data_IF_342934026611
#
_entry.id   IF_342934026611
#
_cell.length_a   1.000
_cell.length_b   1.000
_cell.length_c   1.000
_cell.angle_alpha   90.00
_cell.angle_beta   90.00
_cell.angle_gamma   90.00
#
_symmetry.space_group_name_H-M   'P 1'
#
loop_
_entity.id
_entity.type
_entity.pdbx_description
1 polymer ?
#
# COMPACT_ATOMS: atom_id res chain seq x y z
N UNK A 1 -3.33 13.81 1.14
CA UNK A 1 -3.87 12.76 1.54
C UNK A 1 -2.45 12.26 2.55
N UNK A 2 -1.11 11.05 2.02
CA UNK A 2 -0.74 10.75 3.05
C UNK A 2 0.29 11.81 3.84
N UNK A 3 1.01 12.85 2.91
CA UNK A 3 1.81 13.97 3.08
C UNK A 3 1.13 14.60 4.25
N UNK A 4 -0.05 15.38 3.67
CA UNK A 4 -1.52 15.99 4.25
C UNK A 4 -1.57 15.96 5.66
N UNK A 5 -1.83 14.73 5.63
CA UNK A 5 -1.97 13.77 7.12
C UNK A 5 -1.08 13.88 7.63
N UNK A 6 0.64 14.57 7.56
CA UNK A 6 1.93 14.41 8.61
C UNK A 6 2.37 12.93 8.00
N UNK A 7 2.25 12.21 7.15
CA UNK A 7 2.88 10.99 7.44
C UNK A 7 4.54 11.49 6.48
N UNK A 8 5.47 10.56 6.94
CA UNK A 8 6.84 10.57 6.30
C UNK A 8 6.62 9.53 5.07
N UNK A 9 6.45 9.28 4.38
CA UNK A 9 6.68 8.39 3.05
C UNK A 9 7.28 8.32 1.86
N UNK A 10 7.92 6.85 1.88
CA UNK A 10 9.36 6.34 1.24
C UNK A 10 8.28 5.46 0.12
N UNK A 11 8.99 5.92 -0.78
CA UNK A 11 8.34 4.93 -2.35
C UNK A 11 9.44 3.83 -1.97
N UNK A 12 8.24 1.88 -2.12
CA UNK A 12 9.32 1.16 -1.99
C UNK A 12 9.16 0.42 -3.31
N UNK A 13 8.29 0.46 -4.06
CA UNK A 13 8.75 -0.18 -5.29
C UNK A 13 9.51 0.57 -6.01
N UNK A 14 10.09 -0.52 -6.99
CA UNK A 14 11.61 -0.18 -8.09
C UNK A 14 11.42 -1.68 -9.23
N UNK A 15 12.06 -1.18 -10.46
CA UNK A 15 12.41 -2.13 -11.15
C UNK A 15 14.13 -2.11 -10.97
N UNK A 16 13.97 -4.21 -10.64
CA UNK A 16 15.23 -4.49 -10.56
C UNK A 16 15.58 -5.26 -11.41
N UNK A 17 16.58 -4.74 -12.55
CA UNK A 17 17.24 -4.95 -14.00
C UNK A 17 17.79 -6.22 -14.04
N UNK A 18 18.48 -6.92 -12.84
CA UNK A 18 19.36 -7.89 -12.73
C UNK A 18 17.95 -9.23 -12.83
N UNK A 19 16.67 -8.91 -12.23
CA UNK A 19 15.89 -9.66 -12.28
C UNK A 19 14.88 -9.69 -13.08
N UNK A 20 15.25 -8.62 -14.34
CA UNK A 20 13.90 -7.78 -14.86
C UNK A 20 12.38 -7.66 -14.40
N UNK A 21 12.22 -7.92 -13.07
CA UNK A 21 10.90 -7.57 -12.37
C UNK A 21 11.22 -6.15 -11.96
N UNK A 22 9.89 -5.93 -11.03
CA UNK A 22 9.11 -5.04 -10.48
C UNK A 22 9.21 -5.76 -9.11
N UNK A 23 9.82 -5.04 -8.43
CA UNK A 23 9.79 -5.42 -6.51
C UNK A 23 9.23 -4.55 -5.87
N UNK A 24 8.49 -4.81 -5.05
CA UNK A 24 7.81 -3.72 -4.01
C UNK A 24 8.32 -4.63 -2.38
N UNK A 25 8.24 -3.67 -1.20
CA UNK A 25 8.55 -4.48 -0.11
C UNK A 25 7.57 -5.47 0.54
N UNK A 26 7.78 -6.79 0.67
CA UNK A 26 7.46 -7.88 1.11
C UNK A 26 6.52 -8.48 0.63
N UNK A 27 6.46 -8.11 -1.16
CA UNK A 27 5.37 -8.96 -2.04
C UNK A 27 3.92 -8.31 -2.23
N UNK A 28 3.65 -6.89 -1.40
CA UNK A 28 2.83 -5.96 -1.43
C UNK A 28 2.61 -4.30 -0.93
N UNK A 29 4.15 -4.07 -0.14
CA UNK A 29 4.47 -2.59 0.05
C UNK A 29 4.89 -1.87 -0.76
N UNK A 30 3.93 -0.77 -1.94
CA UNK A 30 4.78 -0.09 -2.71
C UNK A 30 4.96 1.27 -2.31
N UNK A 31 4.46 2.18 -1.05
CA UNK A 31 4.76 3.01 0.10
C UNK A 31 4.82 2.04 1.46
N UNK A 32 5.99 3.00 2.13
CA UNK A 32 6.20 3.14 3.70
C UNK A 32 5.91 4.24 4.08
N UNK A 33 4.92 4.65 5.19
CA UNK A 33 4.58 6.14 5.84
C UNK A 33 4.92 5.91 7.18
N UNK A 34 5.74 6.80 7.63
CA UNK A 34 6.09 6.97 9.38
C UNK A 34 5.20 8.12 9.96
N UNK A 35 4.69 7.39 11.42
CA UNK A 35 4.41 8.72 12.01
C UNK A 35 5.01 8.39 13.52
N UNK A 36 5.27 9.23 14.64
CA UNK A 36 5.26 8.50 15.92
C UNK A 36 4.71 7.48 16.04
N UNK A 37 5.56 6.96 16.45
CA UNK A 37 4.65 4.96 17.08
C UNK A 37 3.72 4.88 15.94
N UNK A 38 3.82 5.09 15.13
CA UNK A 38 3.29 4.48 14.00
C UNK A 38 3.65 4.26 12.60
N UNK A 39 3.65 2.79 12.36
CA UNK A 39 4.32 2.34 10.39
C UNK A 39 3.08 2.25 9.69
N UNK A 40 2.97 2.93 8.68
CA UNK A 40 1.78 1.54 7.66
C UNK A 40 2.36 1.55 6.54
N UNK A 41 2.43 0.00 6.28
CA UNK A 41 2.71 -0.40 4.93
C UNK A 41 1.81 0.68 3.84
N UNK A 42 1.71 1.12 2.82
CA UNK A 42 0.19 0.97 1.62
C UNK A 42 0.50 -0.20 0.19
N UNK A 43 -0.56 -0.77 0.02
CA UNK A 43 -0.38 -1.16 -1.51
C UNK A 43 -1.38 -0.03 -2.08
N UNK A 44 -1.06 0.74 -3.33
CA UNK A 44 -1.57 1.13 -4.18
C UNK A 44 -2.33 0.65 -5.87
N UNK A 45 -3.41 1.23 -5.42
CA UNK A 45 -4.49 0.29 -6.71
C UNK A 45 -5.45 1.36 -7.55
N UNK A 46 -6.01 0.74 -8.31
CA UNK A 46 -7.39 1.36 -8.91
C UNK A 46 -8.11 0.63 -7.56
N UNK A 47 -9.36 1.60 -7.85
CA UNK A 47 -10.59 1.62 -6.51
C UNK A 47 -11.54 0.30 -7.40
N UNK A 48 -10.81 0.02 -8.51
CA UNK A 48 -11.47 -1.37 -9.28
C UNK A 48 -10.73 -2.77 -8.64
N UNK A 49 -9.91 -2.60 -8.76
CA UNK A 49 -9.06 -3.55 -8.29
C UNK A 49 -8.29 -3.94 -7.17
N UNK A 50 -9.02 -2.84 -6.07
CA UNK A 50 -8.94 -2.99 -4.59
C UNK A 50 -9.19 -4.49 -3.60
N UNK A 51 -10.52 -5.12 -4.33
CA UNK A 51 -10.70 -6.41 -3.75
C UNK A 51 -9.64 -7.58 -3.61
N UNK A 52 -9.23 -7.85 -5.04
CA UNK A 52 -8.12 -8.53 -5.92
C UNK A 52 -7.08 -8.13 -4.64
N UNK A 53 -6.27 -6.94 -4.59
CA UNK A 53 -5.05 -6.23 -3.89
C UNK A 53 -5.51 -6.85 -2.56
N UNK A 54 -6.61 -6.70 -1.72
CA UNK A 54 -6.74 -7.11 -0.52
C UNK A 54 -6.83 -8.47 -0.31
N UNK A 55 -7.48 -9.22 -1.13
CA UNK A 55 -7.00 -11.11 -1.04
C UNK A 55 -5.85 -11.32 -1.35
N UNK A 56 -4.83 -10.89 -2.03
CA UNK A 56 -3.87 -10.94 -2.92
C UNK A 56 -2.84 -11.10 -0.95
N UNK A 57 -3.02 -9.94 -0.66
CA UNK A 57 -2.49 -9.43 0.36
C UNK A 57 -2.87 -10.15 1.75
N UNK A 58 -4.29 -10.43 2.27
CA UNK A 58 -4.34 -11.17 3.05
C UNK A 58 -4.11 -12.93 3.07
N UNK A 59 -4.03 -13.45 1.73
CA UNK A 59 -3.31 -14.55 1.22
C UNK A 59 -1.81 -14.84 1.39
N UNK A 60 -1.11 -13.58 1.94
CA UNK A 60 0.51 -13.62 1.65
C UNK A 60 1.32 -13.97 2.22
N UNK A 61 1.74 -14.86 2.76
CA UNK A 61 3.42 -15.48 3.95
C UNK A 61 3.83 -14.87 4.61
N UNK A 62 3.70 -12.79 4.07
CA UNK A 62 4.52 -12.02 5.13
C UNK A 62 3.26 -11.18 5.95
N UNK A 63 2.09 -11.51 5.49
CA UNK A 63 1.27 -10.29 6.84
C UNK A 63 1.31 -10.62 7.67
N UNK A 64 1.26 -11.75 8.12
CA UNK A 64 1.05 -12.27 9.68
C UNK A 64 2.69 -11.65 10.49
N UNK A 65 4.15 -11.70 9.75
CA UNK A 65 4.80 -11.05 10.36
C UNK A 65 5.00 -9.74 10.48
N UNK A 66 4.63 -8.61 9.22
CA UNK A 66 4.03 -7.38 9.31
C UNK A 66 3.21 -6.71 9.98
N UNK A 67 2.33 -7.48 10.66
CA UNK A 67 0.62 -6.97 11.74
C UNK A 67 1.73 -7.50 12.67
N UNK A 68 2.22 -8.73 13.12
CA UNK A 68 2.93 -8.78 14.62
C UNK A 68 4.01 -8.13 14.91
N UNK A 69 4.59 -6.88 13.83
CA UNK A 69 5.50 -5.58 13.91
C UNK A 69 4.97 -4.93 14.37
N UNK A 70 3.46 -4.72 14.48
CA UNK A 70 2.70 -3.30 14.85
C UNK A 70 2.60 -2.77 13.48
N UNK A 71 2.74 -3.15 12.31
CA UNK A 71 2.71 -2.46 11.28
C UNK A 71 1.47 -2.23 10.84
N UNK A 72 0.60 -1.48 10.44
CA UNK A 72 -0.46 -1.17 9.65
C UNK A 72 -0.62 -1.82 8.49
N UNK A 73 -1.85 -2.37 7.61
CA UNK A 73 -1.69 -2.60 6.16
C UNK A 73 -2.71 -2.11 5.45
N UNK A 74 -2.53 -1.12 4.51
CA UNK A 74 -3.51 -0.40 3.97
C UNK A 74 -3.49 -0.57 2.08
N UNK A 75 -4.99 -1.06 1.85
CA UNK A 75 -4.91 -0.62 0.23
C UNK A 75 -5.55 0.92 0.05
N UNK A 76 -4.82 1.23 -1.17
CA UNK A 76 -5.31 3.02 -1.20
C UNK A 76 -5.90 2.54 -2.59
N UNK A 77 -7.20 2.84 -2.92
CA UNK A 77 -7.83 2.14 -3.94
C UNK A 77 -8.17 3.83 -4.94
N UNK A 78 -6.97 4.29 -6.19
CA UNK A 78 -7.40 5.33 -6.68
C UNK A 78 -8.60 5.52 -7.77
N UNK A 79 -9.54 6.40 -8.15
CA UNK A 79 -10.34 6.48 -9.39
C UNK A 79 -10.38 7.96 -9.18
N UNK A 80 -10.85 8.44 -10.84
CA UNK A 80 -11.42 9.66 -10.93
C UNK A 80 -13.25 9.51 -11.34
N UNK A 81 -13.40 10.84 -10.52
CA UNK A 81 -15.23 11.13 -11.04
C UNK A 81 -15.17 11.65 -12.63
N UNK A 82 -16.52 11.87 -12.88
CA UNK A 82 -16.74 12.23 -14.43
C UNK A 82 -15.96 13.77 -14.53
N UNK A 83 -15.74 14.56 -13.26
CA UNK A 83 -14.86 16.05 -13.10
C UNK A 83 -13.72 15.91 -13.38
N UNK A 84 -12.76 14.53 -13.90
CA UNK A 84 -11.68 14.08 -13.76
C UNK A 84 -10.60 14.78 -12.11
N UNK A 85 -11.37 14.70 -11.14
CA UNK A 85 -10.56 14.73 -9.89
C UNK A 85 -10.14 13.58 -9.57
N UNK A 86 -9.06 13.20 -8.83
CA UNK A 86 -8.78 12.18 -8.28
C UNK A 86 -9.47 11.96 -7.14
N UNK A 87 -9.91 11.01 -6.57
CA UNK A 87 -10.11 10.29 -5.12
C UNK A 87 -9.53 8.91 -4.77
N UNK A 88 -9.31 8.78 -3.60
CA UNK A 88 -8.69 7.63 -2.78
C UNK A 88 -9.83 6.56 -1.82
N UNK A 89 -10.15 6.00 -1.95
CA UNK A 89 -10.70 4.94 -0.91
C UNK A 89 -9.60 4.07 -0.39
N UNK A 90 -9.51 4.11 1.09
CA UNK A 90 -9.29 3.41 1.64
C UNK A 90 -9.40 2.46 2.10
N UNK A 91 -8.81 1.00 2.49
CA UNK A 91 -8.77 -0.28 3.12
C UNK A 91 -8.05 -0.94 3.94
N UNK A 92 -7.86 -1.13 5.35
CA UNK A 92 -7.19 -1.86 5.84
C UNK A 92 -7.66 -3.14 5.80
N UNK A 93 -6.40 -4.44 5.70
CA UNK A 93 -6.28 -5.49 5.46
C UNK A 93 -6.40 -5.75 6.92
N UNK A 94 -7.74 -6.13 7.64
CA UNK A 94 -7.37 -6.98 9.36
C UNK A 94 -7.78 -8.01 8.87
#
# INVERSE_FOLDING_TARGET
MLRDDGWFCWITEHYNSYARIRQDLWGFGDILALKPNQVLCVQTTTASNMSARIKKIADHENVGKVRESGIMIHVHGWHQDDKRKWHCKVKDVS
#
